data_IF_675316798779
#
_entry.id   IF_675316798779
#
_cell.length_a   1.000
_cell.length_b   1.000
_cell.length_c   1.000
_cell.angle_alpha   90.00
_cell.angle_beta   90.00
_cell.angle_gamma   90.00
#
_symmetry.space_group_name_H-M   'P 1'
#
loop_
_entity.id
_entity.type
_entity.pdbx_description
1 polymer ?
#
# COMPACT_ATOMS: atom_id res chain seq x y z
N UNK A 1 -43.80 -29.64 -9.92
CA UNK A 1 -42.99 -28.48 -10.26
C UNK A 1 -41.46 -28.30 -10.08
N UNK A 2 -41.01 -28.23 -11.27
CA UNK A 2 -39.53 -28.11 -11.55
C UNK A 2 -38.74 -27.04 -10.80
N UNK A 3 -37.34 -27.06 -10.01
CA UNK A 3 -36.59 -25.59 -9.70
C UNK A 3 -35.81 -25.76 -8.50
N UNK A 4 -34.71 -26.15 -8.43
CA UNK A 4 -33.17 -25.15 -9.71
C UNK A 4 -32.21 -25.45 -8.70
N UNK A 5 -30.81 -26.20 -9.45
CA UNK A 5 -29.95 -26.42 -8.88
C UNK A 5 -29.60 -25.29 -8.39
N UNK A 6 -28.64 -25.53 -7.01
CA UNK A 6 -27.56 -24.12 -6.33
C UNK A 6 -26.74 -23.79 -7.29
N UNK A 7 -26.17 -22.65 -8.04
CA UNK A 7 -25.44 -21.57 -8.58
C UNK A 7 -24.41 -22.06 -8.40
N UNK A 8 -23.35 -22.20 -9.75
CA UNK A 8 -21.68 -22.18 -9.59
C UNK A 8 -20.96 -21.16 -8.56
N UNK A 9 -20.36 -21.43 -7.61
CA UNK A 9 -19.20 -20.35 -7.39
C UNK A 9 -18.61 -19.37 -8.13
N UNK A 10 -18.89 -18.43 -8.58
CA UNK A 10 -17.99 -17.06 -9.25
C UNK A 10 -16.90 -16.66 -8.23
N UNK A 11 -15.78 -17.48 -8.42
CA UNK A 11 -14.72 -16.76 -7.87
C UNK A 11 -14.20 -15.33 -8.58
N UNK A 12 -14.03 -14.03 -7.76
CA UNK A 12 -13.81 -12.88 -7.93
C UNK A 12 -12.48 -13.01 -8.60
N UNK A 13 -11.97 -13.06 -9.81
CA UNK A 13 -11.14 -12.96 -10.64
C UNK A 13 -10.28 -11.49 -10.56
N UNK A 14 -9.45 -11.61 -10.24
CA UNK A 14 -8.62 -10.36 -9.70
C UNK A 14 -8.28 -9.29 -11.34
N UNK A 15 -8.97 -8.42 -11.23
CA UNK A 15 -8.89 -7.48 -12.19
C UNK A 15 -7.69 -7.44 -12.43
N UNK A 16 -7.58 -8.15 -13.97
CA UNK A 16 -5.81 -7.79 -14.85
C UNK A 16 -6.02 -6.52 -15.51
N UNK A 17 -5.28 -5.54 -14.45
CA UNK A 17 -5.06 -4.01 -14.59
C UNK A 17 -3.58 -4.37 -15.63
N UNK A 18 -3.90 -3.57 -16.71
CA UNK A 18 -2.76 -3.65 -18.21
C UNK A 18 -2.38 -2.26 -17.26
N UNK A 19 -0.97 -2.31 -16.74
CA UNK A 19 -0.46 -1.22 -16.71
C UNK A 19 0.12 -0.76 -18.38
N UNK A 20 0.27 0.28 -18.28
CA UNK A 20 0.71 1.10 -19.48
C UNK A 20 2.32 0.85 -19.92
N UNK A 21 3.21 0.30 -20.67
CA UNK A 21 4.30 0.23 -20.91
C UNK A 21 4.92 1.27 -20.13
N UNK A 22 6.32 0.83 -19.30
CA UNK A 22 6.60 2.25 -18.74
C UNK A 22 7.59 2.59 -20.13
N UNK A 23 7.51 4.09 -20.54
CA UNK A 23 8.21 4.61 -21.49
C UNK A 23 9.53 4.36 -21.89
N UNK A 24 9.99 3.90 -22.85
CA UNK A 24 11.51 3.51 -23.22
C UNK A 24 12.57 4.03 -22.42
N UNK A 25 12.52 3.14 -21.66
CA UNK A 25 13.70 2.95 -20.85
C UNK A 25 14.64 3.91 -20.47
N UNK A 26 14.72 4.02 -19.15
CA UNK A 26 16.63 4.68 -18.63
C UNK A 26 16.32 4.07 -17.42
N UNK A 27 15.47 4.30 -16.47
CA UNK A 27 15.36 3.75 -14.97
C UNK A 27 13.93 2.81 -14.86
N UNK A 28 14.10 2.37 -13.52
CA UNK A 28 12.92 2.09 -12.75
C UNK A 28 11.88 3.06 -12.69
N UNK A 29 10.99 2.59 -12.50
CA UNK A 29 9.65 4.22 -11.95
C UNK A 29 9.86 3.59 -10.03
N UNK A 30 9.86 4.66 -9.49
CA UNK A 30 10.47 4.59 -8.30
C UNK A 30 8.89 5.37 -7.53
N UNK A 31 8.21 4.24 -6.57
CA UNK A 31 7.10 4.66 -5.82
C UNK A 31 7.91 4.78 -4.17
N UNK A 32 7.49 5.69 -3.61
CA UNK A 32 7.86 5.61 -1.99
C UNK A 32 6.29 5.20 -1.52
N UNK A 33 5.77 4.09 -0.65
CA UNK A 33 5.19 4.03 0.18
C UNK A 33 5.15 4.73 1.69
N UNK A 34 4.48 5.38 1.70
CA UNK A 34 3.91 5.61 3.21
C UNK A 34 3.36 4.73 4.01
N UNK A 35 3.45 4.42 5.40
CA UNK A 35 2.91 3.69 6.04
C UNK A 35 2.43 5.08 7.10
N UNK A 36 1.48 5.09 7.25
CA UNK A 36 0.91 6.18 8.23
C UNK A 36 1.27 5.94 9.83
N UNK A 37 1.31 6.77 10.78
CA UNK A 37 1.35 6.92 11.91
C UNK A 37 2.79 6.20 12.04
N UNK A 38 2.66 5.34 13.46
CA UNK A 38 3.98 4.63 14.03
C UNK A 38 4.39 4.88 15.31
N UNK A 39 4.90 4.24 15.81
CA UNK A 39 5.59 4.63 17.31
C UNK A 39 4.80 4.73 18.03
N UNK A 40 4.66 6.44 18.77
CA UNK A 40 3.77 6.85 20.02
C UNK A 40 2.49 7.24 19.22
N UNK A 41 2.10 6.95 17.76
CA UNK A 41 0.91 7.77 17.29
C UNK A 41 0.56 6.30 16.87
N UNK A 42 -0.97 5.96 17.19
CA UNK A 42 -1.51 4.53 16.89
C UNK A 42 -2.56 4.78 15.33
N UNK A 43 -2.60 5.89 15.13
CA UNK A 43 -3.44 6.15 14.08
C UNK A 43 -5.18 5.92 14.66
N UNK A 44 -5.70 5.28 14.10
CA UNK A 44 -7.26 5.47 14.23
C UNK A 44 -7.31 3.36 15.37
N UNK A 45 -8.31 3.15 15.90
CA UNK A 45 -8.33 2.16 16.46
C UNK A 45 -9.70 1.41 16.58
N UNK A 46 -9.55 0.18 16.06
CA UNK A 46 -10.55 -0.63 15.89
C UNK A 46 -11.43 -1.03 17.33
N UNK A 47 -13.07 -1.63 16.72
CA UNK A 47 -13.81 -2.09 18.22
C UNK A 47 -12.84 -3.19 18.78
N UNK A 48 -12.42 -4.06 18.23
CA UNK A 48 -11.93 -5.56 19.05
C UNK A 48 -9.82 -5.08 19.01
N UNK A 49 -9.54 -3.24 19.59
CA UNK A 49 -8.01 -3.36 19.67
C UNK A 49 -7.40 -3.08 18.46
N UNK A 50 -7.47 -3.35 17.36
CA UNK A 50 -6.55 -3.31 16.08
C UNK A 50 -5.98 -1.64 15.98
N UNK A 51 -4.98 -1.09 15.99
CA UNK A 51 -4.23 -0.17 15.59
C UNK A 51 -4.33 0.05 13.62
N UNK A 52 -4.28 1.10 13.88
CA UNK A 52 -4.29 1.82 12.36
C UNK A 52 -2.77 1.55 11.99
N UNK A 53 -1.48 1.90 12.32
CA UNK A 53 -0.37 1.71 12.38
C UNK A 53 0.14 0.30 12.32
N UNK A 54 -0.76 -0.76 12.54
CA UNK A 54 -0.17 -2.33 12.94
C UNK A 54 -0.62 -2.49 10.99
N UNK A 55 -2.20 -2.15 10.80
CA UNK A 55 -2.74 -2.18 9.66
C UNK A 55 -2.05 -1.97 8.52
N UNK A 56 -1.55 -0.70 8.33
CA UNK A 56 -1.26 0.29 7.15
C UNK A 56 0.19 -0.24 6.99
N UNK A 57 1.07 -0.64 8.26
CA UNK A 57 2.12 -1.46 7.94
C UNK A 57 2.22 -2.60 7.01
N UNK A 58 1.61 -3.46 7.35
CA UNK A 58 1.43 -4.69 6.32
C UNK A 58 1.04 -4.25 5.41
N UNK A 59 0.14 -3.79 5.06
CA UNK A 59 -0.15 -3.11 3.87
C UNK A 59 0.69 -2.53 2.90
N UNK A 60 1.74 -1.47 3.73
CA UNK A 60 2.74 -1.00 2.89
C UNK A 60 3.56 -2.07 2.36
N UNK A 61 3.91 -3.25 3.54
CA UNK A 61 4.88 -4.33 3.16
C UNK A 61 4.38 -5.37 2.03
N UNK A 62 3.25 -5.22 2.25
CA UNK A 62 2.81 -6.36 0.65
C UNK A 62 2.45 -5.31 -0.33
N UNK A 63 2.88 -4.36 -0.53
CA UNK A 63 2.40 -3.23 -1.85
C UNK A 63 3.76 -3.36 -2.32
N UNK A 64 4.82 -3.21 -1.61
CA UNK A 64 6.06 -2.70 -1.78
C UNK A 64 6.69 -4.44 -2.34
N UNK A 65 6.41 -5.73 -1.68
CA UNK A 65 6.74 -7.13 -2.13
C UNK A 65 6.15 -7.04 -4.05
N UNK A 66 4.68 -6.30 -4.03
CA UNK A 66 3.91 -6.16 -5.21
C UNK A 66 4.72 -5.89 -6.16
N UNK A 67 5.10 -4.65 -5.75
CA UNK A 67 5.67 -3.62 -6.84
C UNK A 67 6.56 -3.96 -7.18
N UNK A 68 7.61 -4.30 -6.52
CA UNK A 68 9.09 -5.02 -6.40
C UNK A 68 8.82 -6.26 -7.19
N UNK A 69 8.10 -7.05 -7.72
CA UNK A 69 7.74 -7.90 -8.31
C UNK A 69 7.64 -8.10 -10.25
N UNK A 70 7.29 -6.57 -10.05
CA UNK A 70 6.91 -5.92 -11.50
C UNK A 70 8.20 -5.61 -12.39
N UNK A 71 8.39 -5.79 -12.90
CA UNK A 71 9.41 -5.36 -14.28
C UNK A 71 9.43 -3.65 -14.33
N UNK A 72 10.47 -3.25 -14.03
CA UNK A 72 10.73 -1.37 -14.47
C UNK A 72 9.84 -0.97 -13.36
N UNK A 73 9.72 -1.26 -12.44
CA UNK A 73 9.01 -0.89 -10.81
C UNK A 73 10.01 -1.44 -9.34
N UNK A 74 10.46 -0.05 -8.59
CA UNK A 74 11.11 -0.28 -7.58
C UNK A 74 9.89 0.40 -6.17
N UNK A 75 9.82 -0.32 -5.30
CA UNK A 75 9.27 0.45 -4.08
C UNK A 75 9.84 0.40 -2.51
N UNK A 76 10.02 1.96 -2.60
CA UNK A 76 11.26 2.00 -1.31
C UNK A 76 9.61 2.75 0.20
N UNK A 77 9.93 1.78 0.97
CA UNK A 77 9.06 2.22 2.57
C UNK A 77 9.53 3.71 2.96
N UNK A 78 8.80 4.61 3.46
CA UNK A 78 9.21 5.37 4.38
C UNK A 78 9.56 5.10 5.92
N UNK A 79 9.02 4.02 6.23
CA UNK A 79 8.78 2.93 7.44
C UNK A 79 9.09 1.36 7.57
N UNK A 80 9.97 1.02 8.00
CA UNK A 80 10.27 -0.76 7.89
C UNK A 80 9.49 -1.33 8.89
N UNK A 81 9.68 -0.59 10.62
CA UNK A 81 9.02 -0.89 11.81
C UNK A 81 8.15 -0.31 12.32
N UNK A 82 7.81 -0.79 13.48
CA UNK A 82 6.80 0.67 14.42
C UNK A 82 7.36 1.63 15.13
N UNK A 83 7.70 2.20 14.13
CA UNK A 83 8.72 4.07 14.71
C UNK A 83 7.72 5.36 13.91
N UNK A 84 8.00 6.45 14.82
CA UNK A 84 7.35 7.47 14.51
C UNK A 84 7.60 8.28 13.30
N UNK A 85 7.41 8.77 12.34
CA UNK A 85 7.91 9.72 11.51
C UNK A 85 7.05 11.06 11.34
N UNK A 86 7.85 11.99 11.60
CA UNK A 86 7.08 13.52 11.17
C UNK A 86 6.68 13.55 9.60
N UNK A 87 5.28 14.02 9.57
CA UNK A 87 4.95 14.46 8.17
C UNK A 87 5.77 14.62 7.51
N UNK A 88 6.51 15.81 7.35
CA UNK A 88 7.32 16.74 6.44
C UNK A 88 8.82 15.27 6.18
N UNK A 89 9.10 14.62 7.00
CA UNK A 89 9.96 13.79 7.20
C UNK A 89 9.68 12.82 5.73
N UNK A 90 8.63 12.52 6.09
CA UNK A 90 7.88 11.32 4.96
C UNK A 90 8.33 12.06 3.91
N UNK A 91 7.77 13.31 3.51
CA UNK A 91 7.71 13.38 1.70
C UNK A 91 9.22 13.98 1.35
N UNK A 92 9.84 13.84 2.52
CA UNK A 92 11.56 14.46 2.31
C UNK A 92 12.27 13.07 1.51
N UNK A 93 11.80 12.30 2.52
CA UNK A 93 12.47 10.30 2.29
C UNK A 93 11.81 10.74 0.70
N UNK A 94 10.62 10.64 0.57
CA UNK A 94 10.16 10.31 -0.95
C UNK A 94 10.91 11.49 -2.26
N UNK A 95 11.55 12.56 -1.91
CA UNK A 95 12.28 13.31 -2.88
C UNK A 95 13.70 12.84 -2.43
N UNK A 96 14.30 12.44 -1.48
CA UNK A 96 15.69 11.67 -1.39
C UNK A 96 15.68 10.75 -2.01
N UNK A 97 14.97 10.13 -2.45
CA UNK A 97 14.50 8.17 -3.19
C UNK A 97 14.23 8.70 -4.68
N UNK A 98 13.91 10.15 -5.01
CA UNK A 98 13.76 10.22 -6.61
C UNK A 98 12.21 9.38 -6.56
N UNK A 99 11.07 9.85 -6.01
CA UNK A 99 10.17 9.23 -6.12
C UNK A 99 9.36 9.47 -7.79
N UNK A 100 8.78 8.92 -8.20
CA UNK A 100 7.95 9.13 -9.24
C UNK A 100 6.29 9.03 -8.59
N UNK A 101 6.31 8.54 -7.70
CA UNK A 101 5.29 8.73 -7.07
C UNK A 101 5.31 8.37 -5.19
N UNK A 102 4.27 9.11 -5.10
CA UNK A 102 4.08 8.77 -3.41
C UNK A 102 2.73 8.54 -3.10
N UNK A 103 2.61 7.26 -1.83
CA UNK A 103 1.50 6.63 -1.98
C UNK A 103 1.13 6.42 -0.49
N UNK A 104 0.69 7.33 0.25
CA UNK A 104 0.38 7.07 1.67
C UNK A 104 -0.92 6.48 2.01
N UNK A 105 -0.58 5.39 3.08
CA UNK A 105 -1.78 4.15 3.16
C UNK A 105 -2.54 4.92 4.97
N UNK A 106 -3.31 4.41 4.65
CA UNK A 106 -4.13 5.18 6.26
C UNK A 106 -5.60 4.62 5.89
N UNK A 107 -5.98 3.53 7.49
CA UNK A 107 -7.27 3.24 7.96
C UNK A 107 -8.08 4.13 9.20
N UNK A 108 -7.94 5.81 8.28
CA UNK A 108 -8.97 6.56 9.05
C UNK A 108 -10.35 5.87 9.49
N UNK A 109 -10.60 6.56 10.79
CA UNK A 109 -11.81 6.54 11.42
C UNK A 109 -12.59 8.18 11.33
N UNK A 110 -13.50 7.91 11.52
CA UNK A 110 -14.81 9.10 11.47
C UNK A 110 -15.84 8.65 12.49
N UNK A 111 -16.73 9.70 12.94
CA UNK A 111 -18.01 9.34 14.43
C UNK A 111 -18.64 8.93 13.89
#
# INVERSE_FOLDING_TARGET
AANTAPAVPVSPAKPEIKLTPVPNGKRDIVIVIDAGHGGEDPGASGGAGQKEKNVVLSIAKELQRQVNAEKGYRAELTRTGDYFIPLRKRTEIARSKGADLFVSIHADAAP
#
